data_IF_772736123037
#
_entry.id   IF_772736123037
#
_cell.length_a   1.000
_cell.length_b   1.000
_cell.length_c   1.000
_cell.angle_alpha   90.00
_cell.angle_beta   90.00
_cell.angle_gamma   90.00
#
_symmetry.space_group_name_H-M   'P 1'
#
loop_
_entity.id
_entity.type
_entity.pdbx_description
1 polymer ?
#
# COMPACT_ATOMS: atom_id res chain seq x y z
N UNK A 1 7.80 -15.17 -2.66
CA UNK A 1 6.44 -14.83 -3.15
C UNK A 1 6.18 -15.74 -4.12
N UNK A 2 5.19 -16.87 -4.24
CA UNK A 2 4.63 -17.58 -5.73
C UNK A 2 3.11 -17.14 -6.34
N UNK A 3 3.76 -17.09 -7.78
CA UNK A 3 2.41 -16.84 -8.80
C UNK A 3 2.02 -17.08 -9.78
N UNK A 4 1.06 -17.00 -10.46
CA UNK A 4 0.63 -18.16 -11.42
C UNK A 4 0.82 -17.04 -12.44
N UNK A 5 1.42 -17.82 -13.56
CA UNK A 5 1.95 -17.43 -14.86
C UNK A 5 1.10 -17.35 -15.62
N UNK A 6 -0.04 -17.95 -15.76
CA UNK A 6 -1.29 -18.20 -16.68
C UNK A 6 -2.08 -17.19 -16.74
N UNK A 7 -2.07 -16.45 -15.36
CA UNK A 7 -2.94 -15.09 -15.53
C UNK A 7 -2.57 -13.75 -15.32
N UNK A 8 -2.63 -13.22 -16.26
CA UNK A 8 -1.95 -12.25 -16.44
C UNK A 8 -2.82 -10.95 -16.96
N UNK A 9 -1.93 -9.47 -16.89
CA UNK A 9 -2.89 -8.22 -16.94
C UNK A 9 -1.93 -8.07 -18.21
N UNK A 10 -2.83 -7.26 -18.79
CA UNK A 10 -1.82 -6.05 -19.80
C UNK A 10 -2.48 -4.43 -18.83
N UNK A 11 -1.56 -3.65 -18.38
CA UNK A 11 -1.63 -2.51 -17.80
C UNK A 11 -1.30 -1.41 -18.62
N UNK A 12 -2.20 -0.50 -19.33
CA UNK A 12 -1.43 0.73 -20.15
C UNK A 12 -1.43 1.61 -19.61
N UNK A 13 -0.39 2.24 -19.53
CA UNK A 13 0.46 3.15 -18.01
C UNK A 13 0.06 4.46 -18.77
N UNK A 14 -0.11 5.65 -18.22
CA UNK A 14 -0.48 7.34 -19.13
C UNK A 14 0.28 7.89 -20.03
N UNK A 15 1.65 7.10 -20.45
CA UNK A 15 2.39 7.04 -21.22
C UNK A 15 2.56 6.38 -22.71
N UNK A 16 1.10 5.81 -22.77
CA UNK A 16 0.73 4.78 -23.91
C UNK A 16 0.95 3.35 -23.59
N UNK A 17 2.30 3.21 -22.60
CA UNK A 17 3.05 1.95 -22.54
C UNK A 17 2.08 0.91 -22.27
N UNK A 18 1.91 -0.19 -22.87
CA UNK A 18 1.41 -1.23 -22.60
C UNK A 18 2.49 -1.94 -21.63
N UNK A 19 2.21 -2.25 -20.52
CA UNK A 19 3.34 -3.45 -19.67
C UNK A 19 2.51 -4.95 -19.51
N UNK A 20 3.02 -6.09 -19.58
CA UNK A 20 2.12 -6.97 -19.20
C UNK A 20 2.90 -7.39 -17.69
N UNK A 21 1.73 -8.12 -17.02
CA UNK A 21 2.04 -8.73 -15.66
C UNK A 21 2.70 -10.06 -15.74
N UNK A 22 3.91 -10.44 -15.16
CA UNK A 22 4.24 -11.92 -15.60
C UNK A 22 3.38 -13.05 -14.40
N UNK A 23 2.33 -12.76 -14.08
CA UNK A 23 1.31 -13.40 -13.17
C UNK A 23 0.35 -12.66 -12.09
N UNK A 24 -0.10 -13.85 -11.64
CA UNK A 24 -0.93 -13.13 -10.49
C UNK A 24 -0.38 -13.95 -8.72
N UNK A 25 -0.02 -13.16 -8.07
CA UNK A 25 0.30 -13.47 -6.49
C UNK A 25 -1.06 -13.63 -6.27
N UNK A 26 -1.94 -14.64 -5.04
CA UNK A 26 -3.04 -14.43 -4.51
C UNK A 26 -3.16 -14.09 -3.33
N UNK A 27 -3.63 -14.08 -2.77
CA UNK A 27 -3.73 -14.08 -1.10
C UNK A 27 -2.50 -13.18 -0.21
N UNK A 28 -2.12 -12.54 -0.64
CA UNK A 28 -0.47 -11.69 -0.16
C UNK A 28 -0.80 -10.87 0.85
N UNK A 29 0.04 -11.07 2.33
CA UNK A 29 -0.86 -10.09 3.07
C UNK A 29 -0.34 -8.96 3.13
N UNK A 30 -0.83 -8.14 3.38
CA UNK A 30 -0.28 -6.52 3.55
C UNK A 30 -0.68 -5.83 4.85
N UNK A 31 0.22 -6.24 5.81
CA UNK A 31 0.48 -4.99 6.98
C UNK A 31 0.69 -3.61 6.86
N UNK A 32 -0.41 -2.90 7.27
CA UNK A 32 0.00 -1.32 6.84
C UNK A 32 -0.14 -0.85 8.20
N UNK A 33 -0.63 -1.39 9.21
CA UNK A 33 0.03 -0.98 10.53
C UNK A 33 -0.36 -2.03 11.40
N UNK A 34 0.05 -1.99 12.83
CA UNK A 34 0.12 -3.49 13.48
C UNK A 34 -1.02 -3.54 14.00
N UNK A 35 -1.48 -4.80 13.78
CA UNK A 35 -2.89 -5.70 13.59
C UNK A 35 -3.07 -5.11 12.54
N UNK A 36 -2.90 -5.01 11.60
CA UNK A 36 -3.61 -4.25 10.70
C UNK A 36 -3.59 -4.80 8.98
N UNK A 37 -3.57 -6.12 9.31
CA UNK A 37 -3.24 -7.05 7.62
C UNK A 37 -4.21 -7.53 6.36
N UNK A 38 -4.31 -6.60 5.40
CA UNK A 38 -5.09 -6.95 4.33
C UNK A 38 -4.93 -7.95 3.57
N UNK A 39 -4.94 -9.57 2.64
CA UNK A 39 -5.09 -10.19 2.05
C UNK A 39 -4.99 -9.36 0.17
N UNK A 40 -4.38 -9.31 -0.30
CA UNK A 40 -4.75 -9.12 -1.51
C UNK A 40 -4.15 -9.58 -2.66
N UNK A 41 -5.01 -9.85 -3.89
CA UNK A 41 -4.35 -9.97 -5.26
C UNK A 41 -3.67 -9.14 -6.00
N UNK A 42 -2.24 -9.72 -6.08
CA UNK A 42 -1.67 -8.72 -6.87
C UNK A 42 -0.79 -9.21 -8.33
N UNK A 43 -0.64 -8.51 -9.33
CA UNK A 43 0.27 -8.59 -10.24
C UNK A 43 1.37 -8.33 -10.35
N UNK A 44 2.21 -9.11 -10.55
CA UNK A 44 3.52 -8.95 -10.67
C UNK A 44 4.54 -8.45 -11.77
N UNK A 45 5.06 -7.47 -11.94
CA UNK A 45 6.19 -7.03 -13.19
C UNK A 45 7.54 -7.10 -12.76
N UNK A 46 8.31 -7.71 -13.29
CA UNK A 46 9.71 -7.47 -13.34
C UNK A 46 10.89 -6.03 -13.11
N UNK A 47 10.36 -4.88 -14.04
CA UNK A 47 10.56 -3.61 -13.67
C UNK A 47 9.82 -2.10 -13.96
N UNK A 48 8.54 -2.36 -12.85
CA UNK A 48 7.81 -1.17 -12.52
C UNK A 48 8.44 0.02 -12.03
N UNK A 49 8.21 1.51 -12.48
CA UNK A 49 8.67 2.31 -12.03
C UNK A 49 8.21 2.76 -10.49
N UNK A 50 7.87 2.10 -9.72
CA UNK A 50 7.18 1.91 -8.43
C UNK A 50 6.97 0.62 -8.34
N UNK A 51 7.03 0.58 -6.55
CA UNK A 51 7.34 -1.14 -5.83
C UNK A 51 5.82 -1.29 -5.57
N UNK A 52 4.72 -0.55 -5.55
CA UNK A 52 3.08 -1.14 -5.15
C UNK A 52 2.30 0.08 -6.05
N UNK A 53 1.83 -0.59 -6.40
CA UNK A 53 0.39 0.39 -6.94
C UNK A 53 -0.75 -0.34 -6.29
N UNK A 54 -1.36 0.54 -5.62
CA UNK A 54 -2.87 -0.04 -5.20
C UNK A 54 -3.79 1.23 -6.04
N UNK A 55 -4.70 0.11 -6.21
CA UNK A 55 -5.70 0.80 -6.88
C UNK A 55 -7.43 0.44 -6.56
N UNK A 56 -8.28 0.46 -7.47
CA UNK A 56 -9.78 0.66 -7.00
C UNK A 56 -10.05 -0.61 -6.30
N UNK A 57 -9.20 -2.09 -6.86
CA UNK A 57 -9.59 -3.33 -5.72
C UNK A 57 -9.42 -2.95 -3.97
N UNK A 58 -8.04 -2.46 -4.16
CA UNK A 58 -7.80 -2.27 -2.88
C UNK A 58 -8.74 -1.13 -2.17
N UNK A 59 -9.23 -0.02 -2.87
CA UNK A 59 -9.82 1.13 -2.25
C UNK A 59 -11.22 0.50 -1.96
N UNK A 60 -11.88 -0.66 -3.17
CA UNK A 60 -12.85 -1.50 -2.45
C UNK A 60 -13.18 -2.26 -1.14
N UNK A 61 -11.88 -3.18 -0.75
CA UNK A 61 -12.29 -3.75 -0.38
C UNK A 61 -11.74 -3.49 1.06
N UNK A 62 -11.17 -2.15 1.01
CA UNK A 62 -10.68 -1.48 2.40
C UNK A 62 -11.89 -0.60 2.91
N UNK A 63 -12.72 -0.15 1.85
CA UNK A 63 -13.40 1.03 1.96
C UNK A 63 -12.90 2.29 1.79
N UNK A 64 -11.83 3.18 1.68
CA UNK A 64 -10.47 3.71 1.57
C UNK A 64 -10.90 4.60 1.40
N UNK A 65 -10.72 5.82 2.14
CA UNK A 65 -10.76 7.14 2.13
C UNK A 65 -10.05 8.20 1.99
N UNK A 66 -9.56 8.94 1.07
CA UNK A 66 -8.20 9.90 1.19
C UNK A 66 -8.69 11.15 1.24
N UNK A 67 -8.20 11.70 2.63
CA UNK A 67 -8.32 13.09 2.66
C UNK A 67 -7.02 14.06 2.51
N UNK A 68 -7.48 14.96 1.47
CA UNK A 68 -6.35 15.53 0.94
C UNK A 68 -6.11 17.17 2.01
N UNK A 69 -5.17 17.11 2.31
CA UNK A 69 -4.55 18.56 3.26
C UNK A 69 -4.21 19.66 2.72
N UNK A 70 -4.75 20.89 3.32
CA UNK A 70 -4.14 22.67 2.60
C UNK A 70 -2.61 22.28 2.89
N UNK A 71 -2.39 21.83 3.70
CA UNK A 71 -0.71 21.38 3.49
C UNK A 71 -0.04 20.99 2.68
N UNK A 72 -0.66 20.28 1.69
CA UNK A 72 -0.48 19.46 0.55
C UNK A 72 -0.26 18.30 1.41
N UNK A 73 -0.24 17.35 2.47
CA UNK A 73 -0.06 16.15 2.90
C UNK A 73 -1.63 15.10 2.72
N UNK A 74 -1.52 14.02 2.87
CA UNK A 74 -3.33 13.33 2.42
C UNK A 74 -2.89 12.35 3.64
N UNK A 75 -4.07 11.82 4.24
CA UNK A 75 -4.04 11.00 5.13
C UNK A 75 -5.14 9.53 4.33
N UNK A 76 -4.80 8.15 3.76
CA UNK A 76 -5.73 7.20 3.61
C UNK A 76 -6.05 6.38 5.21
N UNK A 77 -7.36 6.80 5.22
CA UNK A 77 -8.25 5.87 6.02
C UNK A 77 -8.74 4.48 5.84
N UNK A 78 -8.58 3.19 6.19
CA UNK A 78 -8.85 1.93 5.13
C UNK A 78 -9.25 1.10 6.51
N UNK A 79 -10.33 0.42 6.24
CA UNK A 79 -10.97 -0.53 7.25
C UNK A 79 -10.39 -1.75 6.99
N UNK A 80 -10.45 -2.81 7.93
CA UNK A 80 -10.26 -4.34 7.31
C UNK A 80 -11.32 -5.18 7.49
N UNK A 81 -11.14 -5.72 6.41
CA UNK A 81 -12.39 -6.73 6.33
C UNK A 81 -12.75 -7.59 6.66
N UNK A 82 -11.88 -7.96 7.59
CA UNK A 82 -11.76 -9.21 8.90
C UNK A 82 -12.44 -8.47 9.78
N UNK A 83 -12.11 -7.82 10.06
CA UNK A 83 -12.18 -7.35 11.57
C UNK A 83 -13.16 -5.49 11.76
N UNK A 84 -13.23 -5.69 10.67
CA UNK A 84 -13.95 -3.69 10.51
C UNK A 84 -13.76 -3.00 11.20
N UNK A 85 -12.35 -2.90 11.88
CA UNK A 85 -11.63 -1.65 12.28
C UNK A 85 -11.01 -1.08 11.17
N UNK A 86 -10.71 0.73 11.58
CA UNK A 86 -10.23 1.39 10.85
C UNK A 86 -9.29 1.88 11.66
N UNK A 87 -7.66 2.44 10.48
CA UNK A 87 -6.77 2.93 10.73
C UNK A 87 -6.90 4.07 10.03
N UNK A 88 -6.46 5.20 10.40
CA UNK A 88 -5.53 6.10 9.47
C UNK A 88 -3.99 6.03 9.37
N UNK A 89 -3.57 5.88 7.77
CA UNK A 89 -2.30 6.27 7.75
C UNK A 89 -1.65 7.55 6.98
N UNK A 90 -0.95 8.42 7.39
CA UNK A 90 -0.19 9.53 6.68
C UNK A 90 0.58 8.84 5.52
N UNK A 91 0.22 10.00 4.68
CA UNK A 91 0.92 9.65 3.53
C UNK A 91 2.33 10.66 3.74
N UNK A 92 3.35 10.67 2.17
CA UNK A 92 4.26 11.44 2.30
C UNK A 92 4.75 11.72 0.93
N UNK A 93 5.27 13.08 0.46
CA UNK A 93 5.23 12.99 -0.64
C UNK A 93 6.59 12.33 -1.31
N UNK A 94 6.42 11.95 -2.48
CA UNK A 94 7.28 11.25 -3.09
C UNK A 94 9.00 11.64 -2.58
N UNK A 95 10.05 10.91 -2.52
CA UNK A 95 11.57 11.25 -2.42
C UNK A 95 11.74 11.63 -0.53
N UNK A 96 10.81 12.07 0.00
CA UNK A 96 11.23 12.54 1.22
C UNK A 96 10.84 11.46 2.48
N UNK A 97 11.75 11.20 2.98
CA UNK A 97 12.09 10.22 4.01
C UNK A 97 11.45 10.50 5.09
N UNK A 98 10.33 10.51 6.64
CA UNK A 98 10.66 10.31 7.49
C UNK A 98 11.69 10.37 8.40
N UNK A 99 12.59 10.85 8.69
CA UNK A 99 13.37 10.38 10.30
C UNK A 99 12.54 10.58 10.87
N UNK A 100 12.66 9.01 11.48
CA UNK A 100 11.93 8.80 12.77
C UNK A 100 12.97 9.04 13.76
N UNK A 101 12.57 10.65 14.48
CA UNK A 101 13.57 10.55 16.03
C UNK A 101 13.13 9.34 16.73
N UNK A 102 14.12 8.46 17.51
CA UNK A 102 13.92 7.13 18.76
C UNK A 102 13.48 8.41 19.57
N UNK A 103 12.00 7.52 20.23
CA UNK A 103 11.34 8.39 21.18
C UNK A 103 12.60 8.02 22.52
N UNK A 104 12.90 9.05 22.84
CA UNK A 104 14.04 8.97 24.36
C UNK A 104 13.54 8.39 25.41
N UNK A 105 14.38 7.40 25.26
CA UNK A 105 14.21 6.29 27.00
C UNK A 105 14.51 7.99 28.02
N UNK A 106 13.67 7.66 28.62
CA UNK A 106 14.41 8.48 30.00
C UNK A 106 14.77 8.04 30.71
N UNK A 107 16.06 8.16 30.88
CA UNK A 107 17.12 7.32 31.59
C UNK A 107 16.51 7.85 33.44
N UNK A 108 15.76 6.87 33.93
CA UNK A 108 15.83 6.68 35.66
C UNK A 108 17.08 6.88 35.98
N UNK A 109 17.44 7.56 36.43
CA UNK A 109 18.85 7.52 37.27
C UNK A 109 18.43 7.17 38.46
N UNK A 110 19.55 6.56 38.81
CA UNK A 110 19.86 6.09 40.29
C UNK A 110 21.27 5.12 40.34
#
# INVERSE_FOLDING_TARGET
LTWDPDIRLHMESANKQVNESVGLACNVPFTFAEGFTVYLQVHIFEKPAYTILLGRPFDTLTESNIQNLQDGNAIITIRNPNTGRRTALPTMERGKVSREEPSGEEETKF
#
